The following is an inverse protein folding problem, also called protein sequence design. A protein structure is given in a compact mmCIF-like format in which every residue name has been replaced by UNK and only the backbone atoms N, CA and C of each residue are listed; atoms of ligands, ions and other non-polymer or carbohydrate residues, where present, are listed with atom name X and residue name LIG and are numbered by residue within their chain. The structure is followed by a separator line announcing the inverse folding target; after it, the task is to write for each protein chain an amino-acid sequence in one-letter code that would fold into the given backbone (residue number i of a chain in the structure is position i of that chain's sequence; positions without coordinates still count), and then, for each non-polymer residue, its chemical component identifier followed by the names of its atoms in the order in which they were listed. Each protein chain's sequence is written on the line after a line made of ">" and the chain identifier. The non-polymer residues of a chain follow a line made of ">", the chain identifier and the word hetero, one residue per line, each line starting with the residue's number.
data_IF_888257485032
#
_entry.id   IF_888257485032
#
_cell.length_a   1.000
_cell.length_b   1.000
_cell.length_c   1.000
_cell.angle_alpha   90.00
_cell.angle_beta   90.00
_cell.angle_gamma   90.00
#
_symmetry.space_group_name_H-M   'P 1'
#
loop_
_entity.id
_entity.type
_entity.pdbx_description
1 polymer ?
#
# COMPACT_ATOMS: atom_id res chain seq x y z
N UNK A 1 0.76 21.24 -26.81
CA UNK A 1 0.97 21.09 -25.31
C UNK A 1 -0.06 20.80 -24.38
N UNK A 2 0.38 20.26 -23.59
CA UNK A 2 0.16 19.68 -22.56
C UNK A 2 0.34 20.47 -21.65
N UNK A 3 -0.85 21.48 -20.38
CA UNK A 3 -0.26 22.17 -19.62
C UNK A 3 -0.90 21.75 -18.41
N UNK A 4 0.15 22.14 -17.20
CA UNK A 4 0.14 21.31 -15.84
C UNK A 4 0.65 22.02 -15.00
N UNK A 5 0.15 21.55 -13.57
CA UNK A 5 0.71 22.57 -12.32
C UNK A 5 2.00 21.72 -11.49
N UNK A 6 1.49 20.12 -11.61
CA UNK A 6 2.35 18.78 -11.35
C UNK A 6 3.02 18.21 -12.29
N UNK A 7 3.77 17.75 -12.28
CA UNK A 7 4.24 16.52 -12.90
C UNK A 7 4.74 15.59 -11.57
N UNK A 8 4.11 13.97 -11.60
CA UNK A 8 4.54 13.40 -10.84
C UNK A 8 5.19 12.00 -11.65
N UNK A 9 6.14 11.56 -11.42
CA UNK A 9 7.20 10.63 -11.97
C UNK A 9 7.25 8.93 -11.34
N UNK A 10 6.39 8.21 -11.62
CA UNK A 10 5.98 7.00 -10.66
C UNK A 10 4.89 7.00 -9.92
N UNK A 11 4.40 5.89 -10.61
CA UNK A 11 2.17 5.35 -9.90
C UNK A 11 2.52 4.78 -8.80
N UNK A 12 3.56 4.28 -8.29
CA UNK A 12 4.06 3.57 -6.75
C UNK A 12 2.90 4.27 -5.59
N UNK A 13 3.11 3.60 -4.83
CA UNK A 13 2.22 4.25 -3.44
C UNK A 13 2.38 5.42 -2.89
N UNK A 14 3.88 6.06 -2.90
CA UNK A 14 3.83 7.53 -2.96
C UNK A 14 3.67 8.55 -4.09
N UNK A 15 3.85 7.74 -5.24
CA UNK A 15 3.77 8.65 -6.36
C UNK A 15 2.32 8.86 -6.57
N UNK A 16 1.18 8.22 -6.47
CA UNK A 16 0.01 7.70 -6.62
C UNK A 16 -0.62 8.90 -4.79
N UNK A 17 -0.31 9.05 -4.24
CA UNK A 17 -0.26 9.44 -2.69
C UNK A 17 -0.39 11.14 -3.21
N UNK A 18 0.71 11.45 -3.81
CA UNK A 18 1.14 12.61 -3.83
C UNK A 18 0.93 13.44 -5.09
N UNK A 19 0.38 12.42 -6.36
CA UNK A 19 -0.75 13.19 -6.77
C UNK A 19 -1.91 12.87 -6.94
N UNK A 20 -2.70 12.50 -5.96
CA UNK A 20 -3.96 12.94 -5.28
C UNK A 20 -4.11 13.69 -4.79
N UNK A 21 -3.05 13.98 -3.79
CA UNK A 21 -3.14 15.05 -2.76
C UNK A 21 -2.96 16.27 -3.51
N UNK A 22 -2.27 16.69 -4.59
CA UNK A 22 -2.14 17.43 -4.99
C UNK A 22 -3.39 17.95 -6.12
N UNK A 23 -3.93 17.16 -6.39
CA UNK A 23 -5.54 17.17 -7.47
C UNK A 23 -5.88 17.66 -6.28
N UNK A 24 -6.84 17.30 -5.32
CA UNK A 24 -7.43 17.39 -4.30
C UNK A 24 -7.20 19.16 -3.62
N UNK A 25 -5.70 19.35 -3.90
CA UNK A 25 -5.50 20.46 -3.36
C UNK A 25 -5.72 21.86 -4.32
N UNK A 26 -6.53 21.29 -6.00
CA UNK A 26 -6.62 22.23 -6.92
C UNK A 26 -5.88 21.94 -8.50
N UNK A 27 -4.64 21.73 -8.15
CA UNK A 27 -3.46 21.58 -8.87
C UNK A 27 -4.37 20.38 -10.25
N UNK A 28 -3.56 21.05 -11.28
CA UNK A 28 -3.76 19.78 -12.92
C UNK A 28 -2.23 19.09 -12.67
N UNK A 29 -2.64 17.77 -12.47
CA UNK A 29 -1.35 16.79 -11.91
C UNK A 29 -1.57 16.28 -13.64
N UNK A 30 -0.27 15.47 -13.65
CA UNK A 30 0.30 14.67 -14.56
C UNK A 30 0.72 13.86 -13.60
N UNK A 31 0.13 12.47 -13.86
CA UNK A 31 0.86 11.32 -13.27
C UNK A 31 1.66 10.03 -14.58
N UNK A 32 2.56 9.98 -14.38
CA UNK A 32 3.56 9.00 -15.24
C UNK A 32 4.58 7.78 -14.40
N UNK A 33 4.31 7.22 -15.29
CA UNK A 33 4.97 5.56 -15.08
C UNK A 33 5.50 5.44 -16.19
N UNK A 34 6.84 4.11 -16.61
CA UNK A 34 7.43 3.76 -17.10
C UNK A 34 6.48 2.12 -17.79
N UNK A 35 6.02 1.74 -16.32
CA UNK A 35 5.13 0.62 -16.84
C UNK A 35 3.70 0.86 -17.65
N UNK A 36 3.59 -0.08 -18.15
CA UNK A 36 2.36 -0.49 -19.49
C UNK A 36 1.42 -0.84 -18.34
N UNK A 37 1.68 -1.52 -17.54
CA UNK A 37 0.58 -2.13 -16.46
C UNK A 37 1.25 -1.67 -14.98
N UNK A 38 0.34 -0.69 -14.47
CA UNK A 38 0.81 -0.60 -12.82
C UNK A 38 0.36 -1.75 -12.14
N UNK A 39 1.16 -2.05 -11.03
CA UNK A 39 1.42 -2.76 -10.24
C UNK A 39 1.74 -4.19 -10.63
N UNK A 40 2.40 -3.99 -11.97
CA UNK A 40 2.65 -5.69 -12.38
C UNK A 40 4.50 -5.27 -12.55
N UNK A 41 5.12 -6.28 -12.86
CA UNK A 41 4.70 -8.07 -11.80
C UNK A 41 4.67 -7.53 -10.60
N UNK A 42 3.75 -8.18 -9.49
CA UNK A 42 3.96 -7.98 -8.19
C UNK A 42 5.59 -8.41 -7.49
N UNK A 43 6.09 -7.92 -6.67
CA UNK A 43 7.56 -8.60 -6.34
C UNK A 43 7.37 -8.30 -4.68
N UNK A 44 6.57 -7.97 -4.25
CA UNK A 44 6.69 -7.77 -2.70
C UNK A 44 5.27 -8.91 -2.03
N UNK A 45 5.22 -9.03 -0.93
CA UNK A 45 4.42 -9.90 0.12
C UNK A 45 2.82 -8.84 -0.20
N UNK A 46 3.08 -7.47 -0.10
CA UNK A 46 2.29 -6.59 -0.17
C UNK A 46 1.45 -6.52 1.02
N UNK A 47 1.70 -6.89 2.11
CA UNK A 47 1.12 -6.45 3.41
C UNK A 47 1.03 -5.32 3.59
N UNK A 48 0.16 -4.83 4.28
CA UNK A 48 -0.36 -3.41 4.45
C UNK A 48 -0.95 -3.50 6.13
N UNK A 49 -0.18 -2.41 7.37
CA UNK A 49 -1.28 -2.06 8.28
C UNK A 49 -2.51 -1.63 8.18
N UNK A 50 -3.28 -1.59 8.71
CA UNK A 50 -4.98 -1.36 9.00
C UNK A 50 -4.77 -0.20 9.27
N UNK A 51 -3.82 0.24 10.09
CA UNK A 51 -3.67 0.78 11.00
C UNK A 51 -3.16 2.96 10.15
N UNK A 52 -2.43 2.19 9.72
CA UNK A 52 -1.36 2.99 8.46
C UNK A 52 -2.51 3.31 7.38
N UNK A 53 -3.32 2.63 7.34
CA UNK A 53 -4.32 2.74 6.15
C UNK A 53 -5.41 3.90 6.82
N UNK A 54 -5.53 3.68 8.15
CA UNK A 54 -6.68 4.45 8.88
C UNK A 54 -6.19 6.17 8.93
N UNK A 55 -4.90 6.06 9.14
CA UNK A 55 -3.89 7.28 9.47
C UNK A 55 -4.25 8.27 7.98
N UNK A 56 -3.96 7.56 6.58
CA UNK A 56 -4.10 8.16 5.33
C UNK A 56 -5.66 8.19 4.93
N UNK A 57 -6.52 7.96 5.60
CA UNK A 57 -7.87 7.27 5.32
C UNK A 57 -8.82 6.85 4.51
N UNK A 58 -7.63 5.86 4.05
CA UNK A 58 -7.70 4.77 2.98
C UNK A 58 -8.68 3.93 3.57
N UNK A 59 -9.78 3.17 3.36
CA UNK A 59 -10.85 2.18 3.91
C UNK A 59 -10.11 1.13 3.20
N UNK A 60 -10.32 -0.01 3.64
CA UNK A 60 -10.04 -1.50 3.24
C UNK A 60 -10.92 -1.83 2.36
N UNK A 61 -11.35 -1.88 0.90
CA UNK A 61 -11.99 -2.82 -0.01
C UNK A 61 -11.63 -4.20 -0.83
N UNK A 62 -12.85 -4.93 -0.79
CA UNK A 62 -12.68 -6.25 -1.51
C UNK A 62 -12.25 -6.20 -2.64
N UNK A 63 -11.82 -5.18 -3.18
CA UNK A 63 -11.61 -4.96 -4.59
C UNK A 63 -9.92 -4.78 -4.76
N UNK A 64 -9.45 -4.95 -3.62
CA UNK A 64 -8.08 -5.11 -3.09
C UNK A 64 -7.45 -5.37 -2.32
N UNK A 65 -8.48 -5.98 -1.17
CA UNK A 65 -7.45 -6.62 0.08
C UNK A 65 -8.51 -8.05 -0.33
N UNK A 66 -7.64 -9.33 -0.52
CA UNK A 66 -7.38 -10.36 -0.26
C UNK A 66 -7.56 -11.46 0.54
N UNK A 67 -6.89 -10.58 1.63
CA UNK A 67 -6.79 -11.23 2.88
C UNK A 67 -6.54 -10.56 3.92
N UNK A 68 -7.54 -10.87 5.22
CA UNK A 68 -7.48 -9.94 6.31
C UNK A 68 -6.12 -10.94 7.11
N UNK A 69 -5.35 -10.68 7.43
CA UNK A 69 -4.28 -11.64 8.31
C UNK A 69 -4.60 -11.46 10.23
N UNK A 70 -4.60 -12.24 10.39
CA UNK A 70 -4.80 -12.58 12.11
C UNK A 70 -3.24 -12.74 12.76
N UNK A 71 -2.49 -13.49 12.17
CA UNK A 71 -1.12 -13.59 13.09
C UNK A 71 -0.17 -13.65 12.29
N UNK A 72 1.06 -13.97 12.74
CA UNK A 72 2.16 -14.22 11.75
C UNK A 72 3.02 -15.42 12.88
N UNK A 73 3.23 -16.04 11.92
CA UNK A 73 4.33 -17.32 12.08
C UNK A 73 5.83 -17.16 12.02
N UNK A 74 7.16 -16.96 13.08
CA UNK A 74 8.11 -16.58 12.68
C UNK A 74 8.81 -18.48 13.32
N UNK A 75 9.42 -18.74 11.85
CA UNK A 75 10.27 -20.43 12.30
C UNK A 75 11.98 -20.01 12.18
N UNK A 76 12.49 -20.56 12.87
CA UNK A 76 14.05 -20.04 13.14
C UNK A 76 14.41 -21.67 12.11
N UNK A 77 16.00 -21.02 11.62
CA UNK A 77 16.24 -22.45 10.97
C UNK A 77 16.76 -23.35 11.90
N UNK A 78 16.59 -23.81 13.24
CA UNK A 78 16.62 -24.86 14.60
C UNK A 78 15.78 -25.51 14.66
N UNK A 79 14.19 -24.89 13.84
CA UNK A 79 13.02 -25.24 13.89
C UNK A 79 12.33 -24.43 15.16
N UNK A 80 12.67 -23.38 15.79
CA UNK A 80 11.74 -22.86 16.63
C UNK A 80 10.78 -22.16 16.05
N UNK A 81 9.15 -22.25 16.80
CA UNK A 81 8.71 -21.49 16.20
C UNK A 81 8.13 -20.26 17.05
N UNK A 82 7.71 -19.14 16.47
CA UNK A 82 7.23 -18.19 17.69
C UNK A 82 5.97 -17.48 16.78
N UNK A 83 4.32 -17.50 17.38
CA UNK A 83 3.12 -17.31 17.18
C UNK A 83 2.88 -15.84 17.41
N UNK A 84 2.49 -15.02 16.53
CA UNK A 84 2.75 -13.49 16.83
C UNK A 84 1.12 -13.15 16.87
N UNK A 85 0.03 -13.54 17.43
CA UNK A 85 -1.59 -13.39 17.37
C UNK A 85 -1.90 -12.51 18.11
N UNK A 86 -1.40 -11.41 18.91
CA UNK A 86 -1.82 -10.17 19.43
C UNK A 86 -1.10 -9.30 18.56
N UNK A 87 -1.55 -8.37 18.44
CA UNK A 87 -1.13 -6.81 18.28
C UNK A 87 -0.82 -6.56 19.05
N UNK A 88 0.91 -6.10 19.09
CA UNK A 88 1.01 -4.95 20.33
C UNK A 88 1.43 -3.64 19.13
N UNK A 89 0.38 -3.25 20.43
CA UNK A 89 0.00 -1.38 20.30
C UNK A 89 0.25 -0.85 18.66
N UNK A 90 -0.54 -1.26 17.37
CA UNK A 90 -0.51 -0.60 16.38
C UNK A 90 -0.61 -1.39 15.29
N UNK A 91 -0.63 -2.64 15.56
CA UNK A 91 -0.17 -3.86 14.01
C UNK A 91 -1.31 -4.66 14.04
N UNK A 92 -2.50 -4.00 13.85
CA UNK A 92 -3.79 -4.73 14.12
C UNK A 92 -3.78 -5.73 12.88
N UNK A 93 -3.41 -5.98 11.66
CA UNK A 93 -3.59 -6.67 10.98
C UNK A 93 -2.77 -6.26 9.74
N UNK A 94 -2.75 -7.46 8.84
CA UNK A 94 -1.65 -7.31 7.60
C UNK A 94 -2.59 -7.39 6.59
N UNK A 95 -2.73 -7.04 5.73
CA UNK A 95 -3.93 -6.80 4.91
C UNK A 95 -3.26 -7.09 3.46
N UNK A 96 -2.95 -8.24 2.87
CA UNK A 96 -2.46 -9.13 1.24
C UNK A 96 -3.20 -7.83 0.64
N UNK A 97 -2.75 -7.15 -0.59
CA UNK A 97 -3.37 -6.87 -1.55
C UNK A 97 -3.16 -7.68 -2.88
N UNK A 98 -3.95 -7.14 -3.57
CA UNK A 98 -3.72 -8.11 -5.20
C UNK A 98 -2.85 -7.64 -6.08
#
# INVERSE_FOLDING_TARGET
>A
MIETDVIVVGSGPAGSSAAKHAALGGARVILMDKKSEIGAPKRCAEGVSIQGLEKLGIEPSPRWVTKKIEGVRIQTPDGTDVWLTEVIDGVASVVETI
#
